data_IF_881944768592
#
_entry.id   IF_881944768592
#
_cell.length_a   1.000
_cell.length_b   1.000
_cell.length_c   1.000
_cell.angle_alpha   90.00
_cell.angle_beta   90.00
_cell.angle_gamma   90.00
#
_symmetry.space_group_name_H-M   'P 1'
#
loop_
_entity.id
_entity.type
_entity.pdbx_description
1 polymer ?
#
# COMPACT_ATOMS: atom_id res chain seq x y z
N UNK A 1 48.11 43.21 7.56
CA UNK A 1 48.24 42.04 6.63
C UNK A 1 47.75 40.70 7.41
N UNK A 2 47.16 40.04 6.89
CA UNK A 2 46.40 38.55 7.48
C UNK A 2 45.31 38.38 8.41
N UNK A 3 44.29 38.60 7.45
CA UNK A 3 43.64 37.62 7.11
C UNK A 3 42.82 36.36 8.23
N UNK A 4 41.65 36.96 8.81
CA UNK A 4 40.41 35.90 8.87
C UNK A 4 40.21 34.61 9.25
N UNK A 5 39.42 34.35 9.84
CA UNK A 5 38.51 33.44 10.16
C UNK A 5 37.15 33.46 11.03
N UNK A 6 36.26 34.18 10.86
CA UNK A 6 35.04 34.00 11.43
C UNK A 6 34.74 32.63 10.88
N UNK A 7 34.60 31.34 11.99
CA UNK A 7 34.32 30.23 12.14
C UNK A 7 32.15 30.28 12.37
N UNK A 8 31.61 30.44 11.24
CA UNK A 8 29.72 30.07 10.68
C UNK A 8 29.88 28.76 10.93
N UNK A 9 29.57 27.88 12.35
CA UNK A 9 29.61 26.13 12.63
C UNK A 9 27.42 26.97 11.95
N UNK A 10 27.47 26.51 10.63
CA UNK A 10 26.24 25.81 9.91
C UNK A 10 26.70 24.45 10.42
N UNK A 11 25.65 24.03 11.40
CA UNK A 11 25.19 22.27 11.46
C UNK A 11 24.00 22.30 10.94
N UNK A 12 24.49 22.19 9.66
CA UNK A 12 23.54 21.54 9.05
C UNK A 12 22.31 20.46 9.47
N UNK A 13 20.91 20.70 9.63
CA UNK A 13 20.18 19.56 10.39
C UNK A 13 19.79 18.66 9.20
N UNK A 14 20.47 17.44 9.87
CA UNK A 14 20.05 16.52 9.10
C UNK A 14 18.35 15.95 9.06
N UNK A 15 17.42 16.47 8.51
CA UNK A 15 15.96 16.23 7.82
C UNK A 15 16.15 14.77 7.99
N UNK A 16 16.31 13.88 9.24
CA UNK A 16 15.75 12.55 8.87
C UNK A 16 14.58 12.25 7.85
N UNK A 17 14.86 12.16 6.73
CA UNK A 17 14.01 11.23 5.93
C UNK A 17 13.27 10.38 6.59
N UNK A 18 11.98 10.59 7.57
CA UNK A 18 11.30 9.04 7.58
C UNK A 18 10.29 8.16 6.67
N UNK A 19 11.09 7.48 6.01
CA UNK A 19 10.62 6.28 4.62
C UNK A 19 9.60 5.99 5.42
N UNK A 20 8.38 6.22 4.95
CA UNK A 20 7.18 5.75 5.82
C UNK A 20 7.18 4.49 4.83
N UNK A 21 8.03 3.31 5.36
CA UNK A 21 7.54 2.06 4.81
C UNK A 21 6.07 2.12 4.58
N UNK A 22 5.97 2.15 3.32
CA UNK A 22 4.33 2.52 2.77
C UNK A 22 3.92 0.93 2.71
N UNK A 23 3.56 0.38 3.96
CA UNK A 23 2.92 -0.72 3.87
C UNK A 23 1.91 -1.46 2.75
N UNK A 24 1.88 -2.40 2.60
CA UNK A 24 0.63 -2.43 1.13
C UNK A 24 0.27 -3.81 1.91
N UNK A 25 -0.85 -4.05 1.27
CA UNK A 25 -1.73 -5.63 0.96
C UNK A 25 -2.26 -5.64 0.05
N UNK A 26 -2.58 -7.62 0.02
CA UNK A 26 -3.33 -7.82 -1.24
C UNK A 26 -4.44 -8.26 -0.91
N UNK A 27 -5.89 -7.68 -1.03
CA UNK A 27 -7.12 -7.83 -0.91
C UNK A 27 -7.65 -8.98 -1.79
N UNK A 28 -8.41 -9.99 -1.72
CA UNK A 28 -9.13 -10.55 -2.30
C UNK A 28 -10.25 -10.81 -1.90
N UNK A 29 -11.62 -10.92 -3.06
CA UNK A 29 -12.93 -11.04 -2.32
C UNK A 29 -13.02 -12.84 -3.08
N UNK A 30 -14.08 -13.00 -2.88
CA UNK A 30 -14.63 -14.50 -3.36
C UNK A 30 -15.08 -14.77 -4.50
N UNK A 31 -15.55 -14.00 -5.41
CA UNK A 31 -15.22 -13.91 -7.05
C UNK A 31 -13.77 -13.60 -7.32
N UNK A 32 -12.56 -13.94 -6.50
CA UNK A 32 -11.17 -13.99 -7.36
C UNK A 32 -10.88 -12.63 -7.48
N UNK A 33 -11.59 -11.69 -7.60
CA UNK A 33 -10.80 -10.51 -7.86
C UNK A 33 -9.71 -10.44 -6.93
N UNK A 34 -8.75 -9.71 -7.20
CA UNK A 34 -7.25 -9.25 -6.32
C UNK A 34 -6.84 -7.73 -6.88
N UNK A 35 -6.56 -7.34 -5.36
CA UNK A 35 -6.14 -5.94 -5.85
C UNK A 35 -5.03 -5.58 -4.81
N UNK A 36 -4.33 -4.52 -4.99
CA UNK A 36 -3.23 -3.80 -3.78
C UNK A 36 -4.07 -2.69 -3.33
N UNK A 37 -3.56 -2.41 -2.01
CA UNK A 37 -3.70 -1.40 -1.17
C UNK A 37 -2.80 -0.80 -0.79
N UNK A 38 -2.56 0.33 -0.68
CA UNK A 38 -1.91 1.40 0.71
C UNK A 38 -2.06 1.00 1.74
N UNK A 39 -1.37 0.24 3.05
CA UNK A 39 -2.00 -0.19 4.04
C UNK A 39 -1.74 -1.38 4.38
N UNK A 40 -2.68 -1.51 5.36
CA UNK A 40 -3.09 -2.59 5.75
C UNK A 40 -4.61 -2.23 5.79
N UNK A 41 -5.43 -2.15 5.31
CA UNK A 41 -7.01 -1.51 5.42
C UNK A 41 -7.77 -2.77 6.29
N UNK A 42 -8.81 -2.02 7.19
CA UNK A 42 -9.27 -3.04 7.95
C UNK A 42 -10.85 -2.86 7.15
N UNK A 43 -11.87 -4.30 6.84
CA UNK A 43 -12.85 -4.23 6.51
C UNK A 43 -14.31 -4.87 6.54
N UNK A 44 -15.00 -4.79 7.02
CA UNK A 44 -16.06 -5.18 7.66
C UNK A 44 -16.46 -6.80 7.33
N UNK A 45 -16.81 -7.38 8.61
CA UNK A 45 -16.02 -8.90 8.33
C UNK A 45 -17.42 -9.33 7.10
N UNK A 46 -18.41 -8.97 7.14
CA UNK A 46 -19.68 -9.37 6.07
C UNK A 46 -19.34 -9.07 4.45
N UNK A 47 -18.18 -8.31 4.42
CA UNK A 47 -17.52 -8.44 2.51
C UNK A 47 -16.95 -9.35 2.46
N UNK A 48 -16.71 -10.21 3.52
CA UNK A 48 -16.18 -11.52 3.36
C UNK A 48 -14.53 -11.20 2.34
N UNK A 49 -13.61 -10.42 2.64
CA UNK A 49 -12.37 -10.67 2.09
C UNK A 49 -11.24 -10.83 2.44
N UNK A 50 -10.20 -11.45 1.96
CA UNK A 50 -9.39 -12.09 2.18
C UNK A 50 -7.99 -10.68 2.15
N UNK A 51 -7.68 -10.57 3.41
CA UNK A 51 -6.17 -9.38 3.34
C UNK A 51 -4.86 -10.51 3.86
N UNK A 52 -3.80 -10.06 2.92
CA UNK A 52 -2.67 -10.57 2.51
C UNK A 52 -1.63 -9.94 2.77
N UNK A 53 -0.04 -10.48 3.22
CA UNK A 53 0.65 -9.26 2.97
C UNK A 53 1.15 -9.22 1.71
N UNK A 54 1.81 -7.88 1.13
CA UNK A 54 2.14 -7.32 0.06
C UNK A 54 2.76 -8.38 -0.72
N UNK A 55 3.75 -9.55 -0.59
CA UNK A 55 4.32 -10.45 -0.69
C UNK A 55 3.55 -11.24 -1.28
N UNK A 56 2.26 -11.54 -0.75
CA UNK A 56 1.56 -12.54 -1.20
C UNK A 56 0.95 -12.95 -2.77
N UNK A 57 1.01 -13.58 -3.39
CA UNK A 57 0.75 -14.34 -4.62
C UNK A 57 0.43 -15.73 -4.57
N UNK A 58 -0.93 -15.67 -5.79
CA UNK A 58 -1.40 -17.08 -5.58
C UNK A 58 -0.80 -18.22 -6.28
N UNK A 59 -0.77 -19.63 -6.36
CA UNK A 59 -0.04 -20.17 -6.78
C UNK A 59 -0.46 -20.44 -8.28
N UNK A 60 0.74 -21.25 -9.20
CA UNK A 60 0.24 -21.62 -10.39
C UNK A 60 -1.01 -22.72 -10.61
N UNK A 61 -1.50 -23.52 -9.96
CA UNK A 61 -2.83 -24.07 -9.55
C UNK A 61 -4.05 -23.29 -9.06
N UNK A 62 -4.22 -21.78 -9.14
CA UNK A 62 -4.97 -21.26 -8.54
C UNK A 62 -5.38 -19.84 -9.94
N UNK A 63 -4.67 -19.92 -10.86
CA UNK A 63 -4.09 -19.23 -11.77
C UNK A 63 -5.70 -19.02 -12.45
N UNK A 64 -6.84 -19.97 -13.00
CA UNK A 64 -7.72 -19.99 -13.28
C UNK A 64 -8.81 -19.11 -12.37
N UNK A 65 -8.55 -19.10 -10.95
CA UNK A 65 -9.09 -18.89 -9.85
C UNK A 65 -9.07 -17.48 -9.46
N UNK A 66 -7.93 -16.68 -9.36
CA UNK A 66 -7.94 -15.04 -9.10
C UNK A 66 -7.22 -14.79 -10.22
N UNK A 67 -7.90 -13.18 -10.48
CA UNK A 67 -6.99 -12.24 -11.39
C UNK A 67 -7.15 -11.07 -10.98
N UNK A 68 -5.96 -10.33 -11.10
CA UNK A 68 -5.70 -8.62 -10.83
C UNK A 68 -6.49 -7.68 -11.31
N UNK A 69 -6.76 -7.09 -10.57
CA UNK A 69 -7.40 -5.78 -10.77
C UNK A 69 -6.37 -4.68 -9.72
N UNK A 70 -6.65 -3.53 -10.90
CA UNK A 70 -6.06 -2.19 -10.24
C UNK A 70 -7.07 -2.40 -9.34
N UNK A 71 -6.49 -1.11 -8.39
CA UNK A 71 -7.16 -1.02 -7.12
C UNK A 71 -7.94 0.80 -7.30
N UNK A 72 -8.85 0.85 -7.37
CA UNK A 72 -9.98 2.32 -7.61
C UNK A 72 -9.42 3.13 -6.65
N UNK A 73 -9.72 4.57 -6.62
CA UNK A 73 -9.33 5.50 -6.14
C UNK A 73 -9.64 5.51 -4.58
N UNK A 74 -8.91 5.45 -3.58
CA UNK A 74 -9.42 5.69 -1.73
C UNK A 74 -9.46 4.00 -1.16
N UNK A 75 -10.32 4.24 -0.30
CA UNK A 75 -10.59 3.03 0.35
C UNK A 75 -12.08 1.97 0.05
N UNK A 76 -11.75 0.97 -0.67
CA UNK A 76 -12.66 0.49 -1.70
C UNK A 76 -12.10 -0.98 -1.62
N UNK A 77 -13.60 -1.73 -2.07
CA UNK A 77 -13.45 -3.40 -2.80
C UNK A 77 -13.85 -3.26 -3.76
N UNK A 78 -13.50 -4.35 -4.49
CA UNK A 78 -14.73 -5.33 -5.74
C UNK A 78 -16.05 -6.05 -4.98
N UNK A 79 -16.57 -5.47 -5.96
CA UNK A 79 -17.88 -6.56 -5.57
C UNK A 79 -18.49 -6.47 -6.91
N UNK A 80 -18.89 -7.89 -7.61
CA UNK A 80 -18.97 -7.96 -9.10
C UNK A 80 -18.27 -7.12 -10.47
N UNK A 81 -17.05 -7.27 -10.02
CA UNK A 81 -16.21 -6.39 -10.99
C UNK A 81 -16.34 -4.94 -11.00
N UNK A 82 -16.91 -4.30 -10.31
CA UNK A 82 -17.23 -2.99 -10.11
C UNK A 82 -16.44 -2.57 -8.35
N UNK A 83 -15.28 -1.27 -8.40
CA UNK A 83 -14.72 -0.75 -7.20
C UNK A 83 -15.86 -0.16 -6.33
N UNK A 84 -16.17 -0.53 -5.47
CA UNK A 84 -17.24 0.32 -4.28
C UNK A 84 -16.37 0.83 -3.56
N UNK A 85 -16.45 2.04 -3.29
CA UNK A 85 -16.14 2.71 -2.32
C UNK A 85 -16.41 2.97 -0.76
N UNK A 86 -15.58 2.70 0.28
CA UNK A 86 -16.10 2.75 1.43
C UNK A 86 -15.34 4.22 1.99
N UNK A 87 -16.15 5.21 2.34
CA UNK A 87 -16.47 6.31 3.56
C UNK A 87 -16.70 6.44 5.00
#
# INVERSE_FOLDING_TARGET
MKIILATAVALVGLAGITASSASAAVVCNNHGDCWRTEGRPSYPSHLRLRVYPDGWHWGRHEERRYRWRDAGHGHGYYRDGVWINIR
#
